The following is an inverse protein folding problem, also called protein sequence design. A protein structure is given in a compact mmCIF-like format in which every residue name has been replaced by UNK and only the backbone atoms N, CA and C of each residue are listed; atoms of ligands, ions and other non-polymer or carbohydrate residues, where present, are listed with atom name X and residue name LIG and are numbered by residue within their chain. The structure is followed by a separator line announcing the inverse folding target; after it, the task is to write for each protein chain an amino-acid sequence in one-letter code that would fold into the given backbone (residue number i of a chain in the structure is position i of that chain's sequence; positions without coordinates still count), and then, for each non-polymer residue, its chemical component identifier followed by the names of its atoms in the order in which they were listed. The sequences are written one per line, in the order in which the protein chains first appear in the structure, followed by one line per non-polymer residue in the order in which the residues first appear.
data_IF_528070825004
#
_entry.id   IF_528070825004
#
_cell.length_a   1.000
_cell.length_b   1.000
_cell.length_c   1.000
_cell.angle_alpha   90.00
_cell.angle_beta   90.00
_cell.angle_gamma   90.00
#
_symmetry.space_group_name_H-M   'P 1'
#
loop_
_entity.id
_entity.type
_entity.pdbx_description
1 polymer ?
#
# COMPACT_ATOMS: atom_id res chain seq x y z
N UNK A 1 -1.66 60.05 -66.29
CA UNK A 1 -2.11 60.50 -65.30
C UNK A 1 -2.63 60.01 -64.32
N UNK A 2 -1.97 59.48 -63.70
CA UNK A 2 -1.94 58.31 -62.49
C UNK A 2 -2.20 58.72 -61.12
N UNK A 3 -3.35 58.58 -60.39
CA UNK A 3 -3.37 59.23 -58.95
C UNK A 3 -3.13 57.73 -57.99
N UNK A 4 -2.40 58.01 -57.25
CA UNK A 4 -2.33 56.81 -55.83
C UNK A 4 -3.20 56.57 -54.82
N UNK A 5 -4.22 55.62 -54.73
CA UNK A 5 -5.03 55.84 -53.56
C UNK A 5 -3.92 55.23 -52.58
N UNK A 6 -3.92 55.35 -51.25
CA UNK A 6 -3.65 54.71 -49.46
C UNK A 6 -4.46 54.35 -49.50
N UNK A 7 -4.29 52.88 -48.93
CA UNK A 7 -4.91 52.22 -48.28
C UNK A 7 -4.85 52.01 -46.65
N UNK A 8 -5.95 53.18 -46.34
CA UNK A 8 -6.51 53.07 -44.85
C UNK A 8 -7.63 53.46 -45.11
N UNK A 9 -8.63 52.32 -45.07
CA UNK A 9 -10.13 52.96 -44.58
C UNK A 9 -10.86 51.76 -44.84
N UNK A 10 -10.77 50.51 -43.92
CA UNK A 10 -12.37 49.93 -43.90
C UNK A 10 -11.82 48.99 -42.22
N UNK A 11 -12.04 49.84 -41.24
CA UNK A 11 -12.88 49.46 -40.44
C UNK A 11 -14.38 49.09 -40.44
N UNK A 12 -14.95 47.65 -40.22
CA UNK A 12 -16.41 47.41 -40.54
C UNK A 12 -16.29 46.60 -39.37
N UNK A 13 -16.98 47.23 -38.31
CA UNK A 13 -17.35 46.83 -37.19
C UNK A 13 -18.47 45.79 -37.40
N UNK A 14 -18.37 44.35 -37.45
CA UNK A 14 -18.97 43.28 -37.02
C UNK A 14 -19.85 43.67 -36.00
N UNK A 15 -21.03 43.07 -35.82
CA UNK A 15 -21.99 43.37 -34.78
C UNK A 15 -21.67 42.27 -33.97
N UNK A 16 -22.00 41.78 -32.82
CA UNK A 16 -21.66 40.49 -32.11
C UNK A 16 -23.05 39.47 -32.72
N UNK A 17 -22.64 38.88 -33.13
CA UNK A 17 -23.74 37.82 -33.62
C UNK A 17 -24.11 36.57 -32.08
N UNK A 18 -25.81 37.25 -32.06
CA UNK A 18 -26.25 36.17 -30.70
C UNK A 18 -26.50 35.00 -31.08
N UNK A 19 -26.10 34.10 -30.45
CA UNK A 19 -26.37 32.78 -30.04
C UNK A 19 -24.98 32.06 -30.54
N UNK A 20 -23.65 32.68 -30.06
CA UNK A 20 -22.46 31.72 -29.94
C UNK A 20 -22.20 30.80 -28.64
N UNK A 21 -22.16 29.60 -28.29
CA UNK A 21 -22.18 29.20 -27.04
C UNK A 21 -20.97 29.56 -26.35
N UNK A 22 -21.51 29.60 -25.17
CA UNK A 22 -20.83 30.88 -23.93
C UNK A 22 -19.37 30.00 -23.65
N UNK A 23 -18.68 31.14 -22.97
CA UNK A 23 -17.15 30.68 -23.59
C UNK A 23 -16.84 30.12 -22.61
N UNK A 24 -16.88 28.76 -22.52
CA UNK A 24 -16.47 27.75 -21.15
C UNK A 24 -15.61 27.77 -20.27
N UNK A 25 -16.35 28.79 -19.15
CA UNK A 25 -15.70 29.01 -17.91
C UNK A 25 -14.22 28.14 -17.67
N UNK A 26 -13.43 28.06 -18.20
CA UNK A 26 -11.98 27.45 -17.56
C UNK A 26 -12.28 27.77 -16.35
N UNK A 27 -12.74 26.41 -15.36
CA UNK A 27 -12.59 26.81 -14.24
C UNK A 27 -11.08 26.75 -14.17
N UNK A 28 -10.56 27.42 -13.16
CA UNK A 28 -8.61 27.59 -12.98
C UNK A 28 -8.77 25.82 -12.16
N UNK A 29 -7.71 24.92 -13.25
CA UNK A 29 -6.97 23.84 -12.83
C UNK A 29 -6.50 24.40 -11.49
N UNK A 30 -6.02 25.06 -11.00
CA UNK A 30 -4.88 25.76 -10.02
C UNK A 30 -5.82 25.04 -8.49
N UNK A 31 -7.38 24.89 -8.97
CA UNK A 31 -7.72 24.42 -7.09
C UNK A 31 -7.64 22.46 -7.07
N UNK A 32 -7.41 22.31 -8.31
CA UNK A 32 -6.87 20.61 -7.87
C UNK A 32 -5.96 20.56 -7.50
N UNK A 33 -4.81 21.32 -7.74
CA UNK A 33 -3.68 20.69 -6.66
C UNK A 33 -3.59 21.11 -5.62
N UNK A 34 -2.92 20.89 -4.40
CA UNK A 34 -3.06 20.34 -2.99
C UNK A 34 -1.89 21.63 -2.93
N UNK A 35 -2.16 22.79 -2.97
CA UNK A 35 -0.72 23.36 -2.38
C UNK A 35 -0.01 23.06 -1.47
N UNK A 36 1.47 22.96 -1.86
CA UNK A 36 2.23 22.42 -1.08
C UNK A 36 2.22 22.53 0.31
N UNK A 37 1.97 21.14 0.54
CA UNK A 37 2.30 20.61 2.04
C UNK A 37 4.19 21.08 2.01
N UNK A 38 4.20 22.09 2.99
CA UNK A 38 5.50 22.38 3.44
C UNK A 38 6.18 21.27 3.95
N UNK A 39 7.47 20.66 3.12
CA UNK A 39 8.24 19.97 3.26
C UNK A 39 8.79 19.24 4.48
N UNK A 40 9.26 20.54 5.23
CA UNK A 40 9.16 20.11 6.52
C UNK A 40 8.43 19.87 7.85
N UNK A 41 7.06 20.37 7.17
CA UNK A 41 5.48 19.21 7.84
C UNK A 41 5.84 17.82 8.19
N UNK A 42 5.97 17.61 6.55
CA UNK A 42 6.15 15.80 6.73
C UNK A 42 7.72 15.25 7.22
N UNK A 43 8.42 15.69 7.11
CA UNK A 43 9.30 15.34 7.69
C UNK A 43 9.48 15.19 9.42
N UNK A 44 8.92 16.48 10.06
CA UNK A 44 8.65 16.29 11.15
C UNK A 44 7.48 15.08 11.74
N UNK A 45 6.42 14.93 11.04
CA UNK A 45 5.36 13.95 11.14
C UNK A 45 6.09 12.56 11.32
N UNK A 46 7.18 12.20 9.83
CA UNK A 46 7.98 11.18 9.97
C UNK A 46 8.37 10.98 11.10
N UNK A 47 9.45 11.64 11.35
CA UNK A 47 10.51 11.65 12.67
C UNK A 47 9.51 11.30 14.08
N UNK A 48 8.43 12.63 14.41
CA UNK A 48 7.50 12.01 15.33
C UNK A 48 7.16 10.88 15.49
N UNK A 49 6.36 10.33 14.02
CA UNK A 49 5.76 8.76 14.36
C UNK A 49 7.02 7.99 14.24
N UNK A 50 8.14 8.21 13.87
CA UNK A 50 9.51 7.21 14.26
C UNK A 50 9.37 6.80 15.56
N UNK A 51 9.51 8.30 16.17
CA UNK A 51 10.20 8.14 17.63
C UNK A 51 8.41 7.34 18.57
N UNK A 52 7.49 7.81 18.01
CA UNK A 52 6.26 7.19 18.85
C UNK A 52 6.32 5.56 18.89
N UNK A 53 6.74 5.21 17.38
CA UNK A 53 6.52 3.68 17.20
C UNK A 53 7.82 3.19 17.57
N UNK A 54 9.13 3.96 17.85
CA UNK A 54 10.26 3.07 18.00
C UNK A 54 10.40 2.86 19.40
N UNK A 55 9.26 3.76 20.61
CA UNK A 55 9.77 4.05 22.11
C UNK A 55 8.63 3.50 22.43
N UNK A 56 7.61 2.93 21.36
CA UNK A 56 6.24 2.38 22.12
C UNK A 56 6.64 0.82 22.77
N UNK A 57 7.92 -0.56 22.57
CA UNK A 57 8.02 -1.34 23.21
C UNK A 57 8.20 -1.29 24.53
N UNK A 58 8.68 0.21 24.91
CA UNK A 58 9.11 0.29 26.71
C UNK A 58 8.03 1.28 27.24
N UNK A 59 7.17 1.47 26.44
CA UNK A 59 5.88 1.78 27.00
C UNK A 59 4.65 0.82 26.87
N UNK A 60 4.70 0.24 26.36
CA UNK A 60 3.86 -1.68 26.72
C UNK A 60 4.69 -2.61 27.41
N UNK A 61 3.95 -2.44 28.55
CA UNK A 61 4.20 -3.68 29.48
C UNK A 61 4.05 -4.81 29.16
N UNK A 62 3.32 -5.40 28.84
CA UNK A 62 3.47 -6.80 27.94
C UNK A 62 4.02 -7.66 26.91
N UNK A 63 4.82 -7.91 26.82
CA UNK A 63 5.33 -8.92 25.95
C UNK A 63 4.18 -9.34 24.65
N UNK A 64 3.24 -9.91 25.48
CA UNK A 64 2.61 -10.52 24.23
C UNK A 64 1.78 -9.59 23.36
N UNK A 65 1.54 -7.72 24.11
CA UNK A 65 0.84 -6.73 23.32
C UNK A 65 1.90 -6.31 22.27
N UNK A 66 3.43 -6.92 22.94
CA UNK A 66 4.19 -6.16 22.21
C UNK A 66 4.62 -7.08 20.12
N UNK A 67 4.00 -8.54 20.15
CA UNK A 67 3.82 -9.31 19.81
C UNK A 67 2.62 -8.53 18.42
N UNK A 68 1.47 -8.70 19.31
CA UNK A 68 0.74 -8.16 18.29
C UNK A 68 0.86 -6.71 17.96
N UNK A 69 0.99 -5.20 18.32
CA UNK A 69 1.42 -4.53 17.73
C UNK A 69 2.55 -4.93 16.39
N UNK A 70 3.61 -5.86 16.06
CA UNK A 70 4.62 -5.83 15.49
C UNK A 70 3.72 -6.60 14.14
N UNK A 71 2.73 -7.47 14.39
CA UNK A 71 1.88 -8.15 13.72
C UNK A 71 0.75 -6.81 12.57
N UNK A 72 0.24 -6.22 13.44
CA UNK A 72 -0.06 -4.84 12.68
C UNK A 72 0.61 -3.64 11.89
N UNK A 73 2.02 -4.14 12.29
CA UNK A 73 2.95 -2.87 11.78
C UNK A 73 3.61 -4.00 9.97
N UNK A 74 3.68 -4.94 10.17
CA UNK A 74 3.34 -5.68 9.07
C UNK A 74 2.31 -5.42 7.73
N UNK A 75 0.99 -5.55 8.67
CA UNK A 75 0.22 -4.91 7.85
C UNK A 75 -0.09 -3.44 7.46
N UNK A 76 0.45 -2.82 8.29
CA UNK A 76 0.77 -1.65 7.54
C UNK A 76 1.93 -1.57 6.58
N UNK A 77 3.01 -2.41 6.43
CA UNK A 77 3.76 -2.16 5.74
C UNK A 77 3.32 -2.80 3.61
N UNK A 78 2.46 -3.57 4.37
CA UNK A 78 1.32 -3.97 2.83
C UNK A 78 0.11 -2.83 2.38
N UNK A 79 -0.33 -2.47 3.59
CA UNK A 79 -1.11 -1.64 3.06
C UNK A 79 -0.47 -0.12 2.09
N UNK A 80 0.80 0.42 2.90
CA UNK A 80 1.20 1.25 2.17
C UNK A 80 2.00 0.84 0.78
N UNK A 81 2.32 -0.69 0.59
CA UNK A 81 2.61 -0.58 -0.74
C UNK A 81 1.13 -0.79 -1.60
N UNK A 82 -0.15 -1.19 -0.91
CA UNK A 82 -1.16 -1.53 -1.80
C UNK A 82 -1.32 -0.10 -2.15
N UNK A 83 -1.18 1.01 -1.58
CA UNK A 83 -1.85 2.29 -1.65
C UNK A 83 -0.82 3.06 -2.70
N UNK A 84 0.31 2.39 -3.10
CA UNK A 84 1.34 3.18 -4.53
C UNK A 84 0.64 2.48 -5.42
N UNK A 85 -0.02 0.91 -5.77
CA UNK A 85 -0.73 0.36 -6.74
C UNK A 85 -2.05 0.93 -7.11
N UNK A 86 -2.81 1.12 -6.05
CA UNK A 86 -4.12 1.51 -5.83
C UNK A 86 -4.27 3.03 -5.61
N UNK A 87 -3.66 3.86 -4.87
CA UNK A 87 -3.71 4.93 -4.29
C UNK A 87 -3.15 5.72 -5.35
N UNK A 88 -2.14 5.71 -5.92
CA UNK A 88 -1.35 6.68 -6.45
C UNK A 88 -1.49 6.22 -8.14
N UNK A 89 -1.37 4.65 -8.18
CA UNK A 89 -1.48 4.08 -9.39
C UNK A 89 -2.69 3.82 -10.19
N UNK A 90 -3.71 3.56 -9.24
CA UNK A 90 -5.17 3.59 -10.00
C UNK A 90 -5.59 1.88 -10.04
N UNK A 91 -4.66 1.37 -9.85
CA UNK A 91 -4.68 -0.50 -10.19
C UNK A 91 -4.76 -0.97 -8.65
N UNK A 92 -6.20 -1.68 -8.50
CA UNK A 92 -6.83 -2.24 -7.72
C UNK A 92 -6.13 -3.82 -7.86
N UNK A 93 -5.25 -4.35 -7.11
CA UNK A 93 -4.63 -5.36 -6.56
C UNK A 93 -5.17 -6.25 -5.68
N UNK A 94 -5.88 -7.05 -6.12
CA UNK A 94 -6.58 -8.12 -4.59
C UNK A 94 -5.92 -9.04 -4.80
N UNK A 95 -5.10 -9.49 -5.21
CA UNK A 95 -4.03 -10.15 -4.94
C UNK A 95 -2.64 -10.56 -4.06
N UNK A 96 -2.86 -9.43 -3.32
CA UNK A 96 -1.34 -8.46 -2.90
C UNK A 96 -1.34 -9.96 -1.80
N UNK A 97 -2.21 -11.13 -1.24
CA UNK A 97 -1.55 -11.59 -0.37
C UNK A 97 -0.60 -12.48 -1.08
N UNK A 98 -0.86 -12.89 -2.37
CA UNK A 98 0.19 -13.69 -3.13
C UNK A 98 1.82 -12.73 -2.80
N UNK A 99 2.12 -11.96 -2.82
CA UNK A 99 3.42 -11.23 -3.00
C UNK A 99 3.70 -11.18 -1.28
N UNK A 100 2.88 -10.82 -0.28
CA UNK A 100 2.76 -11.39 1.14
C UNK A 100 3.34 -12.73 1.12
N UNK A 101 2.90 -13.38 0.64
CA UNK A 101 2.86 -15.24 0.91
C UNK A 101 4.09 -15.46 0.54
N UNK A 102 4.73 -15.33 -1.07
CA UNK A 102 6.09 -15.72 -1.45
C UNK A 102 7.51 -15.04 -0.41
N UNK A 103 7.27 -13.48 0.46
CA UNK A 103 8.08 -13.37 1.22
C UNK A 103 8.16 -14.24 2.58
N UNK A 104 6.69 -14.46 3.11
CA UNK A 104 6.93 -15.16 4.38
C UNK A 104 7.28 -16.78 4.22
N UNK A 105 6.99 -17.35 2.92
CA UNK A 105 7.24 -18.86 2.15
C UNK A 105 8.85 -18.99 2.97
N UNK A 106 9.25 -17.95 2.06
CA UNK A 106 10.80 -17.55 1.84
C UNK A 106 11.27 -17.91 3.50
N UNK A 107 10.81 -16.82 3.84
CA UNK A 107 11.39 -16.67 5.67
C UNK A 107 11.16 -17.44 6.25
N UNK A 108 10.01 -18.58 6.12
CA UNK A 108 9.71 -19.65 6.66
C UNK A 108 10.14 -20.82 6.86
N UNK A 109 10.95 -20.89 5.42
CA UNK A 109 11.50 -21.79 4.71
C UNK A 109 12.66 -21.72 5.94
N UNK A 110 13.49 -20.58 5.83
CA UNK A 110 14.97 -20.56 6.42
C UNK A 110 14.67 -20.60 7.87
N UNK A 111 13.79 -20.24 8.19
CA UNK A 111 13.80 -20.34 9.42
C UNK A 111 13.44 -21.98 9.89
N UNK A 112 12.55 -22.64 9.07
CA UNK A 112 12.86 -24.14 9.47
C UNK A 112 13.77 -25.00 9.30
N UNK A 113 14.77 -24.83 7.97
CA UNK A 113 16.27 -24.87 8.37
C UNK A 113 17.09 -24.68 9.28
N UNK A 114 16.56 -23.53 9.56
CA UNK A 114 17.68 -23.08 10.86
C UNK A 114 17.58 -24.08 12.19
N UNK A 115 16.39 -24.80 12.34
CA UNK A 115 15.85 -25.69 13.13
C UNK A 115 16.42 -26.87 13.22
N UNK A 116 16.91 -27.50 12.02
CA UNK A 116 17.32 -28.70 11.76
C UNK A 116 18.98 -28.77 11.79
N UNK A 117 19.36 -29.91 12.16
CA UNK A 117 21.34 -30.01 12.15
C UNK A 117 21.63 -30.04 10.43
N UNK A 118 22.77 -29.35 10.18
CA UNK A 118 23.26 -29.37 9.00
C UNK A 118 23.16 -30.84 8.38
N UNK A 119 22.60 -30.81 7.10
CA UNK A 119 22.48 -32.23 6.25
C UNK A 119 20.75 -33.41 6.38
N UNK A 120 20.58 -32.63 7.43
CA UNK A 120 19.14 -32.89 7.58
C UNK A 120 17.83 -32.40 7.07
N UNK A 121 16.53 -33.23 6.96
CA UNK A 121 15.37 -32.37 6.40
C UNK A 121 14.34 -31.80 7.09
N UNK A 122 13.80 -30.80 6.98
CA UNK A 122 12.46 -30.16 7.92
C UNK A 122 11.41 -31.50 8.39
N UNK A 123 10.84 -31.92 8.93
CA UNK A 123 9.85 -32.72 9.35
C UNK A 123 8.49 -33.21 8.83
N UNK A 124 8.52 -32.21 8.33
CA UNK A 124 7.36 -32.31 7.19
C UNK A 124 8.07 -32.65 5.54
N UNK A 125 9.30 -32.65 5.53
CA UNK A 125 9.61 -33.20 4.39
C UNK A 125 10.14 -34.39 4.32
N UNK A 126 10.81 -34.60 5.58
CA UNK A 126 10.76 -36.16 5.63
C UNK A 126 9.89 -37.32 6.20
N UNK A 127 8.41 -36.43 6.76
CA UNK A 127 7.28 -37.60 6.70
C UNK A 127 6.72 -37.54 5.57
N UNK A 128 6.88 -36.55 4.71
CA UNK A 128 5.61 -36.68 3.26
C UNK A 128 7.05 -36.91 2.11
N UNK A 129 7.52 -37.35 2.21
CA UNK A 129 8.64 -37.44 1.03
C UNK A 129 9.93 -38.25 0.68
N UNK A 130 10.40 -39.11 0.42
CA UNK A 130 11.39 -39.76 -0.01
C UNK A 130 12.83 -39.24 0.04
N UNK A 131 12.40 -37.64 0.19
CA UNK A 131 14.03 -36.79 -0.47
C UNK A 131 15.03 -37.45 0.56
N UNK A 132 16.38 -38.00 0.39
CA UNK A 132 17.08 -37.60 1.12
C UNK A 132 18.09 -36.19 0.96
N UNK A 133 17.98 -35.18 0.13
CA UNK A 133 18.84 -34.52 0.16
C UNK A 133 17.79 -33.08 -0.48
N UNK A 134 17.89 -31.56 -0.01
CA UNK A 134 16.92 -30.46 0.41
C UNK A 134 16.57 -30.26 -1.29
N UNK A 135 15.49 -30.18 -1.57
CA UNK A 135 14.82 -29.76 -2.91
C UNK A 135 16.15 -28.61 -3.98
N UNK A 136 16.34 -28.43 -4.84
CA UNK A 136 17.10 -27.22 -5.37
C UNK A 136 15.87 -25.72 -5.34
N UNK A 137 15.17 -26.28 -4.86
CA UNK A 137 14.17 -24.79 -4.85
C UNK A 137 14.37 -24.27 -3.81
N UNK A 138 14.69 -24.94 -2.20
CA UNK A 138 14.94 -24.52 -1.30
C UNK A 138 16.43 -24.25 -0.59
N UNK A 139 17.58 -24.65 -1.81
CA UNK A 139 18.76 -24.89 -1.34
C UNK A 139 18.93 -23.21 -1.03
N UNK A 140 18.59 -22.32 -1.74
CA UNK A 140 19.07 -20.56 -1.50
C UNK A 140 18.27 -20.11 -0.36
N UNK A 141 17.62 -20.96 0.32
CA UNK A 141 16.94 -20.19 1.49
C UNK A 141 17.82 -20.44 2.89
N UNK A 142 18.89 -21.57 2.45
CA UNK A 142 19.74 -21.98 3.88
C UNK A 142 20.36 -20.55 4.45
N UNK A 143 20.82 -19.48 3.53
CA UNK A 143 21.51 -18.30 4.22
C UNK A 143 20.12 -17.28 4.55
N UNK A 144 20.60 -17.00 5.17
CA UNK A 144 19.82 -15.75 5.72
C UNK A 144 19.81 -14.46 4.84
N UNK A 145 20.79 -14.02 4.02
CA UNK A 145 21.41 -12.87 2.91
C UNK A 145 20.15 -13.16 1.77
N UNK A 146 20.87 -14.45 1.21
CA UNK A 146 20.11 -14.75 0.06
C UNK A 146 18.57 -15.33 0.44
N UNK A 147 18.14 -15.43 1.23
CA UNK A 147 16.59 -15.32 1.63
C UNK A 147 16.05 -13.98 2.09
N UNK A 148 16.48 -12.96 2.34
CA UNK A 148 16.51 -11.57 2.68
C UNK A 148 16.32 -11.34 0.91
N UNK A 149 16.99 -11.29 0.22
CA UNK A 149 17.30 -10.62 -1.24
C UNK A 149 15.89 -11.42 -1.97
N UNK A 150 15.97 -12.81 -1.82
CA UNK A 150 14.61 -13.35 -2.64
C UNK A 150 13.03 -13.24 -2.06
N UNK A 151 12.97 -12.96 -0.43
CA UNK A 151 12.07 -12.76 0.07
C UNK A 151 10.94 -11.06 -1.10
N UNK A 152 12.32 -10.24 -1.33
CA UNK A 152 11.90 -9.75 -1.97
C UNK A 152 12.12 -9.24 -3.52
N UNK A 153 12.68 -9.82 -3.61
CA UNK A 153 13.12 -10.04 -5.74
C UNK A 153 12.14 -11.15 -6.24
N UNK A 154 11.85 -12.10 -5.61
CA UNK A 154 10.72 -13.20 -6.08
C UNK A 154 9.28 -12.82 -6.52
N UNK A 155 9.02 -11.58 -5.57
CA UNK A 155 7.51 -11.26 -5.79
C UNK A 155 7.55 -9.76 -6.66
N UNK A 156 8.67 -9.39 -6.60
CA UNK A 156 8.52 -8.34 -7.52
C UNK A 156 9.25 -8.76 -8.82
N UNK A 157 9.91 -9.56 -8.82
CA UNK A 157 9.76 -10.00 -10.54
C UNK A 157 8.74 -10.91 -10.76
N UNK A 158 7.67 -11.61 -10.01
CA UNK A 158 6.69 -12.04 -10.63
C UNK A 158 5.80 -11.11 -10.94
N UNK A 159 5.70 -10.10 -10.16
CA UNK A 159 4.50 -8.46 -10.30
C UNK A 159 5.48 -8.29 -11.52
N UNK A 160 6.41 -7.77 -12.04
CA UNK A 160 7.09 -7.63 -13.27
C UNK A 160 6.85 -8.69 -14.50
N UNK A 161 6.33 -9.72 -14.00
CA UNK A 161 5.92 -10.79 -15.38
C UNK A 161 4.20 -10.36 -15.25
N UNK A 162 3.76 -10.35 -14.62
CA UNK A 162 2.29 -10.62 -14.39
C UNK A 162 1.83 -8.68 -14.84
N UNK A 163 2.19 -8.10 -14.17
CA UNK A 163 2.06 -6.17 -14.79
C UNK A 163 2.46 -6.39 -16.04
N UNK A 164 3.63 -7.18 -16.45
CA UNK A 164 4.10 -6.38 -18.36
C UNK A 164 2.80 -7.60 -19.45
N UNK A 165 2.62 -8.57 -18.55
CA UNK A 165 1.31 -9.51 -19.40
C UNK A 165 0.16 -8.46 -19.44
N UNK A 166 -0.47 -8.33 -18.48
CA UNK A 166 -1.59 -7.79 -18.34
C UNK A 166 -1.72 -6.42 -19.00
N UNK A 167 -0.45 -5.68 -18.24
CA UNK A 167 -0.53 -3.87 -18.97
C UNK A 167 -0.69 -3.94 -20.32
N UNK A 168 0.45 -4.58 -21.14
CA UNK A 168 0.62 -4.81 -22.52
C UNK A 168 -0.70 -5.08 -23.34
N UNK A 169 -1.36 -5.84 -22.90
CA UNK A 169 -2.73 -6.25 -23.17
C UNK A 169 -3.88 -5.34 -22.90
N UNK A 170 -3.76 -4.06 -21.82
CA UNK A 170 -4.57 -2.93 -22.26
C UNK A 170 -5.49 -3.23 -21.05
N UNK A 171 -5.53 -4.80 -20.18
CA UNK A 171 -6.65 -4.95 -19.29
C UNK A 171 -6.86 -3.96 -18.02
N UNK A 172 -7.52 -3.23 -17.73
CA UNK A 172 -8.01 -1.82 -16.95
C UNK A 172 -9.18 -2.79 -15.84
N UNK A 173 -8.97 -1.57 -14.86
CA UNK A 173 -9.89 -1.88 -14.00
C UNK A 173 -10.76 -3.10 -13.28
N UNK A 174 -11.65 -3.52 -12.89
CA UNK A 174 -11.91 -4.77 -12.40
C UNK A 174 -11.37 -5.86 -12.78
N UNK A 175 -11.14 -5.91 -14.65
CA UNK A 175 -10.73 -7.47 -14.59
C UNK A 175 -8.83 -7.30 -14.05
N UNK A 176 -8.29 -6.15 -14.13
CA UNK A 176 -6.97 -6.61 -13.24
C UNK A 176 -7.44 -7.08 -11.95
N UNK A 177 -8.49 -6.64 -11.19
CA UNK A 177 -8.45 -7.11 -9.74
C UNK A 177 -8.70 -8.57 -9.89
N UNK A 178 -9.69 -8.99 -10.64
CA UNK A 178 -10.07 -10.21 -10.83
C UNK A 178 -8.81 -11.08 -10.95
N UNK A 179 -8.53 -10.86 -12.30
CA UNK A 179 -6.75 -11.45 -12.37
C UNK A 179 -5.75 -11.55 -11.15
N UNK A 180 -5.42 -10.55 -10.47
CA UNK A 180 -4.54 -10.82 -9.73
C UNK A 180 -4.92 -11.83 -8.63
N UNK A 181 -6.47 -11.56 -7.78
CA UNK A 181 -7.21 -12.06 -7.00
C UNK A 181 -6.86 -14.20 -7.42
N UNK A 182 -7.48 -13.86 -8.97
CA UNK A 182 -7.12 -15.59 -9.28
C UNK A 182 -5.83 -15.89 -9.36
N UNK A 183 -5.12 -15.16 -9.52
CA UNK A 183 -3.29 -15.74 -9.46
C UNK A 183 -3.21 -15.94 -7.59
N UNK A 184 -3.34 -15.07 -6.87
CA UNK A 184 -2.99 -15.60 -5.69
C UNK A 184 -4.08 -16.94 -5.20
N UNK A 185 -5.24 -17.05 -5.49
CA UNK A 185 -5.71 -18.24 -5.64
C UNK A 185 -5.31 -19.40 -6.15
N UNK A 186 -4.43 -19.22 -7.26
CA UNK A 186 -3.85 -20.63 -7.59
C UNK A 186 -2.53 -20.58 -6.88
N UNK A 187 -2.03 -19.57 -6.14
CA UNK A 187 -0.56 -19.75 -5.91
C UNK A 187 -1.34 -20.61 -4.50
N UNK A 188 -2.16 -20.18 -3.51
CA UNK A 188 -2.61 -20.79 -2.54
C UNK A 188 -2.85 -22.36 -2.79
N UNK A 189 -3.70 -23.15 -4.41
CA UNK A 189 -3.61 -24.05 -4.10
C UNK A 189 -2.24 -25.12 -4.42
N UNK A 190 -1.33 -24.09 -5.06
CA UNK A 190 -0.07 -24.87 -5.62
C UNK A 190 0.65 -25.40 -4.03
N UNK A 191 0.51 -24.29 -3.46
CA UNK A 191 1.26 -24.64 -1.69
C UNK A 191 0.37 -25.50 -1.01
N UNK A 192 -1.22 -25.66 -0.75
CA UNK A 192 -1.61 -26.85 -0.14
C UNK A 192 -1.64 -28.04 -1.18
N UNK A 193 -1.28 -27.63 -2.82
CA UNK A 193 -1.34 -29.33 -3.47
C UNK A 193 0.44 -30.38 -3.37
N UNK A 194 1.28 -29.31 -2.71
CA UNK A 194 2.78 -29.34 -2.82
C UNK A 194 3.15 -29.97 -1.31
N UNK A 195 1.93 -30.85 -0.85
CA UNK A 195 2.62 -31.27 0.81
C UNK A 195 4.14 -31.26 1.07
N UNK A 196 4.26 -32.00 0.09
CA UNK A 196 6.08 -32.35 0.27
C UNK A 196 7.35 -30.93 0.30
N UNK A 197 7.11 -30.17 -0.33
CA UNK A 197 7.49 -29.07 -0.74
C UNK A 197 6.94 -28.38 0.86
N UNK A 198 6.01 -27.74 0.48
CA UNK A 198 5.63 -26.66 1.34
C UNK A 198 4.55 -26.88 2.43
N UNK A 199 4.56 -28.24 2.72
CA UNK A 199 3.74 -29.09 4.16
C UNK A 199 2.30 -27.95 4.21
N UNK A 200 1.89 -28.18 2.65
CA UNK A 200 0.14 -28.32 2.55
C UNK A 200 -0.61 -27.18 3.41
N UNK A 201 -1.94 -27.69 3.74
CA UNK A 201 -2.36 -26.98 4.22
C UNK A 201 -2.20 -26.23 5.63
N UNK A 202 -1.19 -27.39 6.28
CA UNK A 202 -1.04 -27.29 7.26
C UNK A 202 0.39 -25.87 7.49
N UNK A 203 1.07 -25.58 6.22
CA UNK A 203 1.65 -24.51 6.32
C UNK A 203 3.29 -24.56 7.12
N UNK A 204 3.81 -23.91 7.34
CA UNK A 204 5.40 -23.81 7.87
C UNK A 204 5.24 -23.64 9.39
N UNK A 205 5.89 -24.64 10.02
CA UNK A 205 5.31 -24.44 12.05
C UNK A 205 6.23 -24.67 12.47
N UNK A 206 6.38 -24.42 13.58
CA UNK A 206 6.93 -25.46 14.92
C UNK A 206 8.54 -24.46 14.78
N UNK A 207 8.62 -23.20 14.53
CA UNK A 207 9.85 -22.45 14.70
C UNK A 207 9.46 -22.04 16.55
N UNK A 208 10.36 -22.81 17.37
CA UNK A 208 10.77 -22.81 18.63
C UNK A 208 12.46 -21.20 18.68
N UNK A 209 12.89 -21.43 17.41
CA UNK A 209 14.44 -20.12 17.45
C UNK A 209 14.04 -19.33 16.47
N UNK A 210 14.77 -18.04 16.78
CA UNK A 210 14.39 -17.00 15.20
C UNK A 210 15.53 -16.28 15.61
N UNK A 211 16.60 -16.71 14.59
CA UNK A 211 17.69 -16.09 14.96
C UNK A 211 18.94 -16.47 15.98
N UNK A 212 18.55 -17.46 15.86
CA UNK A 212 19.39 -17.94 17.20
C UNK A 212 18.35 -17.78 18.40
N UNK A 213 17.45 -17.09 19.04
CA UNK A 213 16.80 -16.62 20.11
C UNK A 213 15.26 -17.26 20.20
N UNK A 214 15.15 -18.05 21.91
CA UNK A 214 14.54 -18.43 21.57
C UNK A 214 12.86 -18.08 21.77
N UNK A 215 11.97 -18.16 20.67
CA UNK A 215 10.79 -17.38 20.12
C UNK A 215 9.85 -17.73 21.98
N UNK A 216 9.60 -18.00 23.05
CA UNK A 216 9.14 -17.61 24.13
C UNK A 216 9.36 -16.88 24.96
N UNK A 217 11.13 -16.01 24.68
CA UNK A 217 11.54 -15.09 26.04
C UNK A 217 10.56 -13.92 25.67
N UNK A 218 10.21 -13.51 26.74
CA UNK A 218 10.41 -11.73 26.81
C UNK A 218 10.89 -11.20 25.67
N UNK A 219 11.62 -11.12 25.91
CA UNK A 219 12.52 -9.98 24.99
C UNK A 219 12.69 -10.24 23.31
N UNK A 220 12.66 -11.89 22.99
CA UNK A 220 12.08 -11.53 21.48
C UNK A 220 11.23 -11.21 20.96
N UNK A 221 9.95 -10.89 21.59
CA UNK A 221 8.85 -10.18 21.16
C UNK A 221 9.06 -8.86 20.84
N UNK A 222 9.34 -8.46 21.56
CA UNK A 222 10.00 -7.16 21.87
C UNK A 222 11.49 -6.99 20.65
N UNK A 223 12.27 -7.43 20.33
CA UNK A 223 12.74 -7.10 19.14
C UNK A 223 12.47 -7.93 18.09
N UNK A 224 11.53 -8.74 18.23
CA UNK A 224 10.67 -8.82 16.68
C UNK A 224 9.82 -7.41 16.10
N UNK A 225 8.91 -6.77 17.72
CA UNK A 225 8.44 -5.80 17.03
C UNK A 225 9.47 -4.83 16.66
N UNK A 226 10.63 -4.34 17.47
CA UNK A 226 11.57 -3.46 16.61
C UNK A 226 11.92 -3.50 15.25
N UNK A 227 12.50 -4.95 14.66
CA UNK A 227 12.45 -5.38 13.14
C UNK A 227 11.17 -4.90 12.25
N UNK A 228 10.05 -5.16 12.98
CA UNK A 228 9.34 -5.10 12.27
C UNK A 228 8.25 -3.04 11.95
N UNK A 229 9.13 -2.46 12.79
CA UNK A 229 8.77 -1.35 13.15
C UNK A 229 9.68 -0.49 12.33
N UNK A 230 11.22 -0.96 12.31
CA UNK A 230 12.47 -0.80 11.57
C UNK A 230 11.85 -1.12 9.59
N UNK A 231 11.45 -1.81 9.78
CA UNK A 231 10.62 -2.56 8.66
C UNK A 231 9.79 -1.61 8.12
N UNK A 232 8.79 -1.08 8.85
CA UNK A 232 7.52 -0.01 8.37
C UNK A 232 8.14 1.27 8.26
N UNK A 233 8.85 1.55 8.78
CA UNK A 233 9.90 2.74 9.22
C UNK A 233 10.29 2.80 7.18
N UNK A 234 11.28 1.97 6.91
CA UNK A 234 11.85 2.04 5.58
C UNK A 234 10.85 2.10 4.58
N UNK A 235 9.46 1.02 4.50
CA UNK A 235 8.93 0.88 3.12
C UNK A 235 8.25 2.27 3.52
N UNK A 236 8.27 3.26 3.96
CA UNK A 236 7.02 4.52 4.22
C UNK A 236 8.19 5.43 3.86
N UNK A 237 8.93 5.26 4.53
CA UNK A 237 10.50 6.42 3.90
C UNK A 237 10.94 6.03 2.19
N UNK A 238 10.79 4.79 1.50
CA UNK A 238 10.82 3.84 0.07
C UNK A 238 9.42 5.19 0.02
N UNK A 239 8.05 4.57 0.02
CA UNK A 239 7.24 5.17 -0.31
C UNK A 239 7.33 6.71 -0.45
N UNK A 240 7.39 7.38 0.83
CA UNK A 240 7.49 8.82 0.29
C UNK A 240 8.27 9.62 -0.93
N UNK A 241 9.69 8.66 -0.97
CA UNK A 241 9.95 9.12 -2.16
C UNK A 241 9.81 8.67 -3.20
N UNK A 242 9.50 7.64 -3.36
CA UNK A 242 8.76 7.23 -4.59
C UNK A 242 7.68 7.76 -5.23
N UNK A 243 6.87 8.50 -3.99
CA UNK A 243 5.18 9.34 -4.34
C UNK A 243 5.89 10.28 -4.53
N UNK A 244 7.17 11.14 -4.44
CA UNK A 244 7.50 12.96 -4.82
C UNK A 244 8.52 12.67 -5.30
N UNK A 245 9.08 11.87 -6.29
CA UNK A 245 9.85 11.23 -7.67
C UNK A 245 8.79 11.76 -8.59
N UNK A 246 10.07 11.94 -10.08
CA UNK A 246 9.57 11.86 -10.73
C UNK A 246 8.06 11.60 -11.93
N UNK A 247 8.87 9.60 -11.24
CA UNK A 247 8.37 9.01 -11.23
C UNK A 247 6.54 8.58 -10.71
N UNK A 248 6.66 9.03 -9.53
CA UNK A 248 5.15 8.81 -8.83
C UNK A 248 4.73 10.19 -9.65
N UNK A 249 5.01 11.14 -10.15
CA UNK A 249 4.10 11.86 -10.42
C UNK A 249 3.68 11.87 -11.42
N UNK A 250 4.20 10.64 -12.49
CA UNK A 250 4.08 10.13 -13.84
C UNK A 250 3.21 8.87 -13.50
N UNK A 251 3.20 8.32 -12.29
CA UNK A 251 2.54 6.95 -12.03
C UNK A 251 0.93 7.65 -11.88
N UNK A 252 0.67 8.91 -10.82
CA UNK A 252 -0.38 9.68 -11.10
C UNK A 252 -0.80 10.24 -12.15
N UNK A 253 -0.37 10.83 -12.76
CA UNK A 253 -0.81 11.08 -14.49
C UNK A 253 -1.06 9.81 -15.34
N UNK A 254 -0.40 9.03 -15.12
CA UNK A 254 -1.31 7.69 -15.64
C UNK A 254 -2.33 7.20 -15.41
N UNK A 255 -2.64 7.74 -13.62
CA UNK A 255 -3.90 6.85 -12.58
C UNK A 255 -4.69 7.88 -13.74
N UNK A 256 -4.49 9.25 -13.75
CA UNK A 256 -5.48 9.92 -13.87
C UNK A 256 -5.84 10.28 -15.67
N UNK A 257 -5.32 9.96 -16.83
CA UNK A 257 -5.38 9.93 -17.90
C UNK A 257 -4.26 8.87 -18.73
N UNK A 258 -3.95 8.19 -18.80
CA UNK A 258 -3.73 6.96 -19.78
C UNK A 258 -2.74 7.68 -21.40
N UNK A 259 -4.32 7.76 -22.01
CA UNK A 259 -3.75 8.64 -23.68
C UNK A 259 -3.27 10.04 -23.07
N UNK A 260 -3.25 11.06 -22.14
CA UNK A 260 -2.44 12.55 -21.85
C UNK A 260 -1.03 11.97 -21.84
N UNK A 261 -0.83 10.72 -21.07
CA UNK A 261 0.77 9.95 -20.50
C UNK A 261 1.34 9.20 -21.80
N UNK A 262 0.59 8.79 -22.57
CA UNK A 262 1.09 8.32 -24.19
C UNK A 262 1.15 9.19 -24.86
N UNK A 263 0.73 10.20 -25.36
CA UNK A 263 0.84 11.43 -25.99
C UNK A 263 1.79 12.13 -25.83
N UNK A 264 2.68 12.01 -24.56
CA UNK A 264 4.03 12.57 -23.91
C UNK A 264 5.31 11.71 -24.18
N UNK A 265 4.86 10.30 -25.12
CA UNK A 265 5.91 9.59 -25.34
C UNK A 265 6.29 8.23 -24.31
N UNK A 266 5.08 8.64 -22.92
CA UNK A 266 5.23 7.26 -21.84
C UNK A 266 4.58 6.14 -22.44
N UNK A 267 5.35 5.28 -22.16
CA UNK A 267 4.26 3.79 -22.03
C UNK A 267 3.78 3.37 -20.84
N UNK A 268 2.33 3.60 -20.52
CA UNK A 268 1.53 3.53 -19.32
C UNK A 268 1.41 2.34 -18.90
N UNK A 269 1.68 1.27 -20.02
CA UNK A 269 1.92 -0.22 -19.66
C UNK A 269 3.01 -0.63 -18.30
N UNK A 270 4.15 -0.09 -18.85
CA UNK A 270 5.92 0.21 -18.08
C UNK A 270 4.94 0.69 -17.19
N UNK A 271 4.83 2.12 -16.99
CA UNK A 271 4.77 3.13 -15.42
C UNK A 271 4.05 1.65 -14.76
N UNK A 272 2.38 1.63 -15.03
CA UNK A 272 2.31 1.07 -13.61
C UNK A 272 2.91 -0.19 -13.48
N UNK A 273 3.33 -1.36 -14.59
CA UNK A 273 4.51 -2.46 -14.27
C UNK A 273 5.25 -2.13 -12.92
N UNK A 274 6.36 -0.91 -13.15
CA UNK A 274 6.97 -0.78 -12.33
C UNK A 274 6.56 -0.62 -10.71
N UNK A 275 5.11 0.27 -10.68
CA UNK A 275 3.88 0.97 -9.61
C UNK A 275 3.66 -0.68 -9.02
N UNK A 276 3.35 -1.44 -9.41
CA UNK A 276 2.79 -2.92 -8.86
C UNK A 276 4.01 -4.11 -8.49
N UNK A 277 5.36 -3.39 -9.61
CA UNK A 277 6.52 -3.97 -8.52
C UNK A 277 7.05 -3.66 -7.28
N UNK A 278 6.83 -2.56 -7.42
CA UNK A 278 7.24 -1.57 -5.92
C UNK A 278 6.83 -1.95 -4.94
N UNK A 279 4.92 -2.03 -5.53
CA UNK A 279 4.00 -2.62 -3.99
C UNK A 279 4.15 -3.87 -3.77
N UNK A 280 4.71 -4.85 -4.55
CA UNK A 280 4.95 -6.28 -4.49
C UNK A 280 6.54 -6.60 -3.94
N UNK A 281 7.13 -5.73 -3.97
CA UNK A 281 8.72 -5.44 -2.82
C UNK A 281 8.47 -5.10 -1.77
N UNK A 282 7.22 -4.46 -1.83
CA UNK A 282 6.83 -4.42 -0.06
C UNK A 282 6.31 -5.32 0.50
N UNK A 283 5.54 -5.52 -0.11
CA UNK A 283 4.20 -6.93 -0.14
C UNK A 283 5.63 -8.44 0.76
N UNK A 284 6.54 -8.55 -0.13
CA UNK A 284 7.65 -9.51 0.32
C UNK A 284 7.95 -9.18 1.31
N UNK A 285 8.76 -8.24 1.38
CA UNK A 285 9.46 -7.74 2.72
C UNK A 285 8.61 -7.85 4.47
N UNK A 286 7.67 -7.17 3.89
CA UNK A 286 6.40 -7.35 5.12
C UNK A 286 6.12 -9.39 4.99
N UNK A 287 5.75 -9.55 4.40
CA UNK A 287 5.67 -11.37 4.56
C UNK A 287 7.17 -12.02 5.24
N UNK A 288 8.40 -11.80 4.98
CA UNK A 288 9.23 -11.89 5.31
C UNK A 288 9.91 -11.55 6.84
N UNK A 289 9.05 -10.29 6.89
CA UNK A 289 9.20 -9.87 8.43
C UNK A 289 7.78 -10.68 9.32
N UNK A 290 7.08 -10.52 8.81
CA UNK A 290 5.84 -11.13 9.79
C UNK A 290 5.85 -12.82 10.09
N UNK A 291 6.35 -13.76 8.91
CA UNK A 291 7.01 -15.10 9.24
C UNK A 291 7.23 -15.69 10.74
N UNK A 292 8.44 -14.64 11.36
CA UNK A 292 8.94 -14.78 12.24
C UNK A 292 7.73 -14.00 13.50
N UNK A 293 7.23 -12.78 13.64
CA UNK A 293 6.48 -12.47 13.89
C UNK A 293 4.79 -13.41 14.22
N UNK A 294 4.43 -14.26 13.07
CA UNK A 294 3.31 -15.09 13.35
C UNK A 294 3.50 -16.35 13.87
N UNK A 295 5.06 -16.65 13.79
CA UNK A 295 5.11 -18.19 14.12
C UNK A 295 4.70 -19.27 13.32
N UNK A 296 3.91 -18.96 12.17
CA UNK A 296 3.34 -20.06 11.52
C UNK A 296 2.97 -19.09 10.39
N UNK A 297 3.55 -19.89 9.13
CA UNK A 297 3.54 -19.56 7.65
C UNK A 297 2.18 -20.44 6.86
N UNK A 298 1.10 -20.44 6.84
CA UNK A 298 0.09 -21.06 6.51
C UNK A 298 -0.55 -20.57 5.14
N UNK A 299 -1.09 -21.30 4.06
CA UNK A 299 -1.73 -20.62 2.77
C UNK A 299 -3.09 -19.48 3.27
N UNK A 300 -3.90 -19.94 3.96
CA UNK A 300 -4.93 -19.42 5.11
C UNK A 300 -4.79 -17.76 4.92
N UNK A 301 -3.24 -17.96 5.42
CA UNK A 301 -3.11 -16.14 5.32
C UNK A 301 -3.08 -15.50 4.54
N UNK A 302 -2.79 -15.84 3.57
CA UNK A 302 -2.73 -15.32 2.14
C UNK A 302 -3.77 -15.78 1.16
N UNK A 303 -4.88 -16.15 1.09
CA UNK A 303 -6.05 -16.79 0.20
C UNK A 303 -7.00 -15.41 0.24
N UNK A 304 -8.42 -15.32 -1.09
CA UNK A 304 -8.65 -14.32 -0.98
C UNK A 304 -9.27 -13.61 0.06
N UNK A 305 -9.43 -14.38 0.91
CA UNK A 305 -10.53 -13.35 2.14
C UNK A 305 -9.41 -12.13 2.88
N UNK A 306 -8.30 -12.76 2.98
CA UNK A 306 -6.97 -11.86 3.66
C UNK A 306 -6.66 -10.82 2.83
N UNK A 307 -6.48 -11.20 1.44
CA UNK A 307 -6.45 -10.36 0.91
C UNK A 307 -7.41 -9.11 0.37
N UNK A 308 -8.24 -9.26 0.15
CA UNK A 308 -9.41 -8.30 0.32
C UNK A 308 -9.65 -7.25 1.58
N UNK A 309 -9.50 -7.69 2.80
CA UNK A 309 -9.33 -7.25 4.06
C UNK A 309 -7.85 -6.08 3.79
N UNK A 310 -6.81 -6.62 3.03
CA UNK A 310 -5.79 -5.32 2.84
C UNK A 310 -6.43 -4.47 2.21
N UNK A 311 -7.03 -4.32 1.26
CA UNK A 311 -7.68 -3.13 0.17
C UNK A 311 -8.96 -2.44 1.19
N UNK A 312 -9.46 -3.17 2.20
CA UNK A 312 -9.89 -2.49 3.56
C UNK A 312 -9.16 -1.61 4.18
N UNK A 313 -7.94 -1.99 4.53
CA UNK A 313 -7.37 -0.72 5.63
C UNK A 313 -6.96 0.04 4.54
N UNK A 314 -6.31 0.16 3.18
CA UNK A 314 -6.39 1.39 2.04
C UNK A 314 -7.65 2.20 2.32
N UNK A 315 -8.83 1.34 1.92
CA UNK A 315 -9.65 2.04 1.82
C UNK A 315 -10.31 3.06 3.01
N UNK A 316 -10.29 2.23 4.40
CA UNK A 316 -11.07 2.79 5.70
C UNK A 316 -9.81 4.00 5.63
N UNK A 317 -8.65 3.74 5.47
CA UNK A 317 -7.40 4.97 5.56
C UNK A 317 -7.66 5.98 4.89
N UNK A 318 -7.72 5.88 4.01
CA UNK A 318 -8.00 7.03 2.78
C UNK A 318 -7.00 6.77 1.33
N UNK A 319 -7.00 6.40 0.59
CA UNK A 319 -7.17 5.83 -1.14
C UNK A 319 -6.20 7.23 -1.01
N UNK A 320 -4.93 6.68 -1.93
CA UNK A 320 -3.65 8.28 -1.82
C UNK A 320 -2.83 8.84 -0.86
N UNK A 321 -2.89 8.29 0.51
CA UNK A 321 -2.68 9.18 1.44
C UNK A 321 -1.22 7.58 1.99
N UNK A 322 -0.18 7.80 2.12
CA UNK A 322 0.45 7.05 2.69
C UNK A 322 0.41 6.94 4.15
N UNK A 323 0.05 7.74 4.71
CA UNK A 323 -0.39 7.86 6.46
C UNK A 323 -1.59 7.26 6.89
N UNK A 324 -2.29 7.68 6.11
CA UNK A 324 -3.97 7.19 6.01
C UNK A 324 -3.73 5.37 6.07
N UNK A 325 -3.09 4.77 4.76
CA UNK A 325 -3.04 3.34 4.71
C UNK A 325 -2.45 3.10 5.73
N UNK A 326 -1.31 3.45 6.16
CA UNK A 326 -0.73 3.06 7.84
C UNK A 326 -1.80 2.96 9.39
N UNK A 327 -2.90 4.35 9.14
CA UNK A 327 -3.56 4.33 10.21
C UNK A 327 -4.80 3.58 9.41
N UNK A 328 -5.15 2.71 8.51
CA UNK A 328 -6.34 2.45 8.49
C UNK A 328 -5.93 0.39 8.80
N UNK A 329 -4.58 0.58 7.90
CA UNK A 329 -4.31 -0.82 9.00
C UNK A 329 -4.15 -1.36 10.46
N UNK A 330 -3.41 -0.09 10.66
CA UNK A 330 -3.81 -0.20 12.81
C UNK A 330 -5.48 -0.02 13.05
N UNK A 331 -6.12 0.81 12.27
CA UNK A 331 -7.53 1.12 13.18
C UNK A 331 -8.09 -0.56 12.83
N UNK A 332 -8.36 -0.55 11.74
CA UNK A 332 -8.94 -1.90 11.59
C UNK A 332 -8.81 -3.09 11.88
N UNK A 333 -7.44 -3.50 12.19
CA UNK A 333 -6.89 -4.40 12.79
C UNK A 333 -6.85 -4.29 14.63
N UNK A 334 -7.36 -3.27 15.18
CA UNK A 334 -7.24 -2.74 16.15
C UNK A 334 -8.96 -3.09 16.71
N UNK A 335 -9.70 -2.36 15.53
CA UNK A 335 -10.83 -2.77 15.76
C UNK A 335 -11.30 -4.35 15.69
N UNK A 336 -10.75 -5.34 14.90
CA UNK A 336 -11.00 -6.59 14.48
C UNK A 336 -10.65 -7.49 15.78
N UNK A 337 -9.26 -7.17 16.88
CA UNK A 337 -8.94 -7.87 17.88
C UNK A 337 -10.35 -7.59 19.46
N UNK A 338 -10.43 -6.14 19.46
CA UNK A 338 -11.39 -5.78 20.36
C UNK A 338 -13.08 -6.55 19.82
N UNK A 339 -13.38 -6.43 18.62
CA UNK A 339 -14.69 -6.76 18.34
C UNK A 339 -14.75 -8.23 18.19
N UNK A 340 -14.12 -8.54 17.68
CA UNK A 340 -13.74 -10.33 17.61
C UNK A 340 -13.64 -11.26 19.14
N UNK A 341 -12.65 -10.29 20.24
CA UNK A 341 -13.03 -10.91 21.34
C UNK A 341 -14.46 -10.73 22.20
N UNK A 342 -15.24 -9.73 21.96
CA UNK A 342 -16.72 -9.18 22.39
C UNK A 342 -18.11 -10.22 21.85
N UNK A 343 -17.92 -10.34 20.53
CA UNK A 343 -18.33 -10.85 19.22
C UNK A 343 -17.71 -11.88 18.26
N UNK A 344 -17.37 -13.29 18.47
CA UNK A 344 -16.47 -13.70 17.59
C UNK A 344 -17.41 -14.64 16.11
N UNK A 345 -18.49 -14.88 16.84
CA UNK A 345 -19.30 -15.01 14.77
C UNK A 345 -19.94 -13.96 13.92
N UNK A 346 -19.73 -12.89 14.59
CA UNK A 346 -20.61 -11.90 14.03
C UNK A 346 -19.14 -10.78 13.08
N UNK A 347 -18.41 -10.88 13.72
CA UNK A 347 -16.94 -9.77 13.34
C UNK A 347 -16.96 -10.47 11.87
N UNK A 348 -16.83 -11.37 11.10
CA UNK A 348 -16.64 -10.71 9.40
C UNK A 348 -17.50 -10.26 8.92
N UNK A 349 -19.19 -10.63 9.54
CA UNK A 349 -20.29 -9.78 8.95
C UNK A 349 -20.21 -8.70 9.43
N UNK A 350 -19.60 -7.89 10.58
CA UNK A 350 -19.12 -6.49 11.00
C UNK A 350 -18.14 -6.01 9.93
N UNK A 351 -17.33 -6.63 9.47
CA UNK A 351 -16.13 -6.23 8.70
C UNK A 351 -16.59 -6.01 7.20
N UNK A 352 -17.29 -7.03 6.90
CA UNK A 352 -18.12 -7.01 5.47
C UNK A 352 -19.08 -5.19 5.93
N UNK A 353 -19.59 -5.24 6.44
CA UNK A 353 -20.47 -4.27 6.96
C UNK A 353 -19.61 -2.39 7.12
N UNK A 354 -18.56 -2.63 7.41
CA UNK A 354 -17.85 -1.58 7.78
C UNK A 354 -17.06 -1.17 6.16
N UNK A 355 -16.69 -2.13 5.68
CA UNK A 355 -16.34 -1.91 4.61
C UNK A 355 -17.34 -1.13 3.47
N UNK A 356 -18.65 -1.69 3.33
CA UNK A 356 -19.70 -1.14 2.31
C UNK A 356 -19.78 0.20 2.94
N UNK A 357 -20.13 0.63 4.55
CA UNK A 357 -19.72 1.89 5.01
C UNK A 357 -18.96 2.78 4.64
N UNK A 358 -17.89 2.22 4.61
CA UNK A 358 -16.50 3.29 4.63
C UNK A 358 -16.70 3.50 2.95
N UNK A 359 -16.93 2.71 1.88
CA UNK A 359 -16.70 2.68 0.65
C UNK A 359 -17.75 3.65 0.09
N UNK A 360 -19.42 3.45 0.80
CA UNK A 360 -20.31 4.47 0.50
C UNK A 360 -20.56 5.99 1.07
N UNK A 361 -20.06 6.45 2.01
CA UNK A 361 -20.14 7.57 2.87
C UNK A 361 -18.73 8.35 3.07
N UNK A 362 -17.56 7.62 2.98
CA UNK A 362 -16.49 8.00 3.11
C UNK A 362 -15.29 7.54 2.19
N UNK A 363 -15.43 7.91 0.75
CA UNK A 363 -14.64 7.41 -0.41
C UNK A 363 -13.33 8.20 0.14
N UNK A 364 -13.32 9.50 0.28
CA UNK A 364 -11.62 9.73 1.41
C UNK A 364 -11.36 8.75 2.92
N UNK A 365 -12.11 8.14 2.57
CA UNK A 365 -11.43 7.68 4.34
C UNK A 365 -11.38 8.09 5.44
N UNK A 366 -10.32 7.57 7.05
CA UNK A 366 -10.54 8.74 7.63
C UNK A 366 -9.15 9.95 7.56
N UNK A 367 -8.47 9.80 6.50
CA UNK A 367 -7.42 10.95 6.02
C UNK A 367 -8.60 12.21 5.61
N UNK A 368 -9.42 11.49 4.15
CA UNK A 368 -10.00 12.23 3.91
C UNK A 368 -11.23 13.66 5.16
N UNK A 369 -11.91 13.23 5.92
CA UNK A 369 -12.36 13.30 7.07
C UNK A 369 -11.25 14.49 7.99
N UNK A 370 -10.10 13.77 8.21
CA UNK A 370 -9.21 15.00 8.96
C UNK A 370 -8.84 16.06 8.17
N UNK A 371 -8.36 15.71 7.06
CA UNK A 371 -8.16 16.77 5.91
C UNK A 371 -9.58 17.76 5.59
N UNK A 372 -10.61 17.45 5.36
CA UNK A 372 -11.47 18.19 5.75
C UNK A 372 -11.96 19.34 6.69
N UNK A 373 -11.69 18.89 7.76
CA UNK A 373 -11.96 19.39 9.28
C UNK A 373 -10.60 20.44 9.37
N UNK A 374 -9.27 20.21 8.90
CA UNK A 374 -8.41 21.24 9.15
C UNK A 374 -8.66 22.19 8.32
N UNK A 375 -9.10 22.04 6.89
CA UNK A 375 -9.59 23.25 5.47
C UNK A 375 -10.71 24.10 6.31
N UNK A 376 -12.20 23.29 7.14
CA UNK A 376 -12.69 23.90 7.84
C UNK A 376 -12.43 25.13 8.97
N UNK A 377 -11.42 24.91 9.97
CA UNK A 377 -10.69 25.29 10.86
C UNK A 377 -9.94 26.27 10.52
N UNK A 378 -9.07 25.98 9.28
CA UNK A 378 -8.01 27.14 8.80
C UNK A 378 -9.22 28.39 8.08
N UNK A 379 -10.35 27.80 7.56
CA UNK A 379 -11.16 28.88 6.88
C UNK A 379 -12.13 29.95 7.91
N UNK A 380 -12.26 29.20 8.95
CA UNK A 380 -13.21 29.83 10.45
C UNK A 380 -11.66 31.08 10.84
N UNK A 381 -10.56 30.59 10.89
CA UNK A 381 -9.31 31.59 11.20
C UNK A 381 -8.92 32.56 10.50
N UNK A 382 -9.26 32.83 9.05
CA UNK A 382 -8.97 33.15 8.44
C UNK A 382 -10.34 34.43 8.00
N UNK A 383 -11.31 33.89 8.33
CA UNK A 383 -12.39 35.13 8.59
C UNK A 383 -12.59 35.74 9.43
N UNK A 384 -12.13 34.85 10.87
CA UNK A 384 -11.72 35.98 11.52
C UNK A 384 -10.39 37.07 11.54
N UNK A 385 -9.68 36.84 11.10
CA UNK A 385 -8.25 38.04 10.38
C UNK A 385 -9.18 38.96 9.41
N UNK A 386 -10.32 38.69 8.47
CA UNK A 386 -10.56 40.15 7.42
C UNK A 386 -11.20 41.20 8.54
N UNK A 387 -10.13 41.89 8.64
CA UNK A 387 -10.99 43.54 9.42
C UNK A 387 -12.02 43.52 8.53
N UNK A 388 -12.77 44.29 9.20
CA UNK A 388 -14.05 45.30 8.57
C UNK A 388 -13.47 46.26 8.16
N UNK A 389 -13.09 46.20 6.70
CA UNK A 389 -12.81 47.52 6.01
C UNK A 389 -14.10 48.49 6.06
N UNK A 390 -13.97 49.59 6.54
CA UNK A 390 -14.96 50.47 6.61
C UNK A 390 -15.46 51.24 5.45
N UNK A 391 -16.70 50.61 5.60
CA UNK A 391 -17.33 51.60 3.95
C UNK A 391 -17.78 53.18 4.33
N UNK A 392 -15.95 53.99 3.89
CA UNK A 392 -16.32 54.85 3.81
C UNK A 392 -17.23 55.61 2.66
N UNK A 393 -18.82 56.22 3.15
CA UNK A 393 -19.29 56.63 2.60
C UNK A 393 -18.56 58.39 2.67
N UNK A 394 -18.28 59.00 1.57
CA UNK A 394 -18.03 60.33 1.55
C UNK A 394 -18.07 60.25 -0.21
N UNK A 395 -19.43 61.38 -0.02
CA UNK A 395 -18.94 62.21 -1.44
C UNK A 395 -20.49 62.68 -1.92
N UNK A 396 -21.31 63.03 -1.41
CA UNK A 396 -22.68 63.91 -1.90
C UNK A 396 -22.62 65.28 -1.49
N UNK A 397 -21.93 66.26 -2.72
CA UNK A 397 -22.31 67.07 -2.72
C UNK A 397 -22.05 67.40 -4.11
#
# INVERSE_FOLDING_TARGET
MTATRSPDEVQHGAAPVPGGPDPVRRTPLSRLVPSSTNPWTGRGAFVAFAVVVLAFPSLAGNSADARLWAEWLCYAMIAVGLDIAWGYGGMLALGQGLFFGLGAYAMGMHLSLEQVPDGTLPSFMSLYSNYTELPLLWRPFQSFWSTAVLAILVPTLMAGVLGLLVFKRRIRGPFFAILTQATAVIFVLLLVGNLKLTSGTNGLTGFTTIFGRNKYQPGTNRWLYTVAAIGLLVVLAVAMKVVRSRYGKLLQATRDSEDRVRFLGYDPAIVKTVGFMIAAAMAGLAGAIAAPVFGIVSPAQFDYVPSILMVCWVAVGGRGTLWGAVLGALVVNWARVTVSAARPDDWLYLQGLLFVVVLAFAPGGIAGLLRSRSQWLTALVARKRSPIEGTSLEGAV
#
